data_IF_635855314217
#
_entry.id   IF_635855314217
#
_cell.length_a   1.000
_cell.length_b   1.000
_cell.length_c   1.000
_cell.angle_alpha   90.00
_cell.angle_beta   90.00
_cell.angle_gamma   90.00
#
_symmetry.space_group_name_H-M   'P 1'
#
loop_
_entity.id
_entity.type
_entity.pdbx_description
1 polymer ?
#
# COMPACT_ATOMS: atom_id res chain seq x y z
N UNK A 1 -7.12 -1.26 -13.47
CA UNK A 1 -8.61 -1.03 -13.66
C UNK A 1 -9.08 -1.06 -15.35
N UNK A 2 -10.40 -1.78 -15.64
CA UNK A 2 -10.95 -1.98 -16.53
C UNK A 2 -11.93 -1.17 -17.20
N UNK A 3 -11.87 -1.16 -18.39
CA UNK A 3 -12.98 0.10 -19.68
C UNK A 3 -13.63 1.56 -17.90
N UNK A 4 -12.36 1.76 -17.61
CA UNK A 4 -12.60 3.18 -16.76
C UNK A 4 -12.91 4.21 -17.27
N UNK A 5 -14.07 5.15 -16.80
CA UNK A 5 -14.38 6.11 -17.07
C UNK A 5 -14.90 7.14 -15.78
N UNK A 6 -14.59 8.50 -16.00
CA UNK A 6 -14.99 9.29 -14.90
C UNK A 6 -15.58 10.49 -15.60
N UNK A 7 -16.82 11.06 -14.51
CA UNK A 7 -17.26 12.22 -15.17
C UNK A 7 -17.42 13.08 -12.99
N UNK A 8 -16.95 14.33 -13.37
CA UNK A 8 -17.24 15.08 -12.17
C UNK A 8 -18.85 15.54 -11.76
N UNK A 9 -19.61 15.53 -10.84
CA UNK A 9 -20.79 15.83 -10.66
C UNK A 9 -21.38 16.95 -10.88
N UNK A 10 -20.15 17.78 -10.90
CA UNK A 10 -20.29 19.31 -11.69
C UNK A 10 -20.01 19.71 -13.16
N UNK A 11 -19.92 18.34 -14.11
CA UNK A 11 -20.13 18.43 -15.67
C UNK A 11 -20.81 17.14 -16.39
N UNK A 12 -21.26 17.60 -16.92
CA UNK A 12 -22.10 16.92 -18.19
C UNK A 12 -20.83 15.86 -18.88
N UNK A 13 -19.80 16.65 -19.09
CA UNK A 13 -18.71 16.13 -20.16
C UNK A 13 -17.90 15.20 -19.60
N UNK A 14 -18.19 13.59 -20.07
CA UNK A 14 -16.81 12.61 -19.04
C UNK A 14 -15.21 13.72 -19.40
N UNK A 15 -14.65 13.34 -17.81
CA UNK A 15 -13.20 13.60 -18.31
C UNK A 15 -12.24 12.79 -18.98
N UNK A 16 -12.89 11.32 -18.64
CA UNK A 16 -12.07 10.45 -19.72
C UNK A 16 -13.25 9.57 -19.77
N UNK A 17 -12.85 8.58 -20.30
CA UNK A 17 -13.72 6.87 -21.01
C UNK A 17 -13.50 5.71 -21.18
N UNK A 18 -13.16 4.56 -21.43
CA UNK A 18 -12.99 4.13 -21.40
C UNK A 18 -11.50 3.54 -21.19
N UNK A 19 -10.61 3.77 -20.01
CA UNK A 19 -9.37 3.62 -19.31
C UNK A 19 -8.78 2.67 -19.45
N UNK A 20 -8.30 1.69 -19.48
CA UNK A 20 -7.86 0.29 -19.40
C UNK A 20 -6.41 0.33 -18.84
N UNK A 21 -6.04 -0.05 -17.69
CA UNK A 21 -4.65 0.13 -17.27
C UNK A 21 -4.45 -0.43 -15.85
N UNK A 22 -2.80 -1.29 -16.23
CA UNK A 22 -2.13 -2.37 -15.02
C UNK A 22 -0.95 -1.61 -14.50
N UNK A 23 -0.57 -1.44 -13.30
CA UNK A 23 0.30 -1.39 -12.58
C UNK A 23 0.92 -2.70 -11.96
N UNK A 24 2.17 -2.85 -12.09
CA UNK A 24 3.00 -4.10 -11.38
C UNK A 24 4.17 -3.53 -10.06
N UNK A 25 4.86 -3.99 -9.67
CA UNK A 25 6.04 -3.80 -8.73
C UNK A 25 6.70 -3.41 -9.65
N UNK A 26 7.00 -3.80 -10.72
CA UNK A 26 8.17 -3.53 -12.00
C UNK A 26 7.58 -2.24 -12.75
N UNK A 27 6.43 -2.34 -12.70
CA UNK A 27 5.95 -0.89 -13.46
C UNK A 27 6.74 0.25 -13.34
N UNK A 28 7.17 1.13 -14.72
CA UNK A 28 7.46 2.69 -14.45
C UNK A 28 6.87 3.09 -15.85
N UNK A 29 5.89 4.29 -15.37
CA UNK A 29 5.00 4.49 -16.08
C UNK A 29 4.93 6.22 -15.76
N UNK A 30 5.04 6.50 -17.38
CA UNK A 30 4.87 8.49 -17.49
C UNK A 30 3.71 8.49 -17.58
N UNK A 31 2.62 9.37 -16.94
CA UNK A 31 1.48 9.83 -17.47
C UNK A 31 1.81 11.24 -17.53
N UNK A 32 1.34 11.89 -18.87
CA UNK A 32 1.95 13.19 -19.85
C UNK A 32 0.30 13.08 -20.40
N UNK A 33 0.13 14.46 -20.87
CA UNK A 33 -1.23 15.03 -21.64
C UNK A 33 -0.88 16.68 -21.07
N UNK A 34 -1.70 17.15 -21.95
CA UNK A 34 -1.71 18.99 -22.08
C UNK A 34 -2.52 19.05 -20.30
N UNK A 35 -2.46 20.51 -19.70
CA UNK A 35 -3.30 20.85 -18.76
C UNK A 35 -4.31 20.51 -18.91
N UNK A 36 -5.51 20.17 -17.38
CA UNK A 36 -6.51 19.98 -17.19
C UNK A 36 -7.22 18.64 -18.26
N UNK A 37 -5.85 18.19 -19.00
CA UNK A 37 -6.60 16.60 -19.52
C UNK A 37 -7.72 15.58 -18.72
N UNK A 38 -6.84 15.80 -17.13
CA UNK A 38 -7.77 14.67 -16.13
C UNK A 38 -6.80 13.80 -15.74
N UNK A 39 -5.41 13.96 -15.78
CA UNK A 39 -4.08 13.20 -15.83
C UNK A 39 -4.32 12.90 -13.51
N UNK A 40 -4.33 14.14 -12.88
CA UNK A 40 -4.57 14.04 -11.54
C UNK A 40 -5.55 13.39 -11.18
N UNK A 41 -7.16 13.65 -11.90
CA UNK A 41 -8.20 13.21 -11.73
C UNK A 41 -7.89 11.18 -12.34
N UNK A 42 -7.62 11.08 -13.33
CA UNK A 42 -6.89 9.82 -13.62
C UNK A 42 -6.51 9.06 -12.56
N UNK A 43 -5.27 9.83 -11.69
CA UNK A 43 -4.31 9.10 -10.78
C UNK A 43 -5.23 9.30 -9.37
N UNK A 44 -5.98 9.90 -9.15
CA UNK A 44 -7.16 9.60 -8.23
C UNK A 44 -7.83 8.82 -8.02
N UNK A 45 -8.74 8.30 -9.32
CA UNK A 45 -8.75 6.98 -9.47
C UNK A 45 -8.55 5.83 -9.32
N UNK A 46 -7.15 6.17 -10.06
CA UNK A 46 -6.23 4.93 -9.55
C UNK A 46 -5.48 4.71 -7.99
N UNK A 47 -5.31 5.66 -7.27
CA UNK A 47 -5.13 5.51 -5.55
C UNK A 47 -6.59 4.97 -5.15
N UNK A 48 -7.84 5.67 -5.96
CA UNK A 48 -9.43 5.06 -5.22
C UNK A 48 -9.52 6.29 -4.07
N UNK A 49 -9.21 7.39 -4.51
CA UNK A 49 -9.42 8.73 -3.84
C UNK A 49 -10.97 9.19 -4.28
N UNK A 50 -11.11 8.89 -5.44
CA UNK A 50 -12.43 8.90 -6.30
C UNK A 50 -12.90 7.36 -6.58
N UNK A 51 -14.35 7.37 -6.73
CA UNK A 51 -14.73 6.40 -7.43
C UNK A 51 -14.74 6.77 -9.34
N UNK A 52 -14.68 5.27 -9.53
CA UNK A 52 -15.32 5.22 -11.00
C UNK A 52 -16.54 6.03 -11.19
N UNK A 53 -17.06 6.32 -12.50
CA UNK A 53 -18.52 6.54 -12.74
C UNK A 53 -19.19 5.17 -13.68
N UNK A 54 -18.18 5.02 -14.32
CA UNK A 54 -18.08 3.68 -15.29
C UNK A 54 -17.05 2.71 -15.15
N UNK A 55 -16.94 1.58 -15.56
CA UNK A 55 -16.31 0.52 -15.09
C UNK A 55 -15.59 -0.22 -13.72
N UNK A 56 -14.34 -0.60 -14.35
CA UNK A 56 -14.22 -1.38 -12.44
C UNK A 56 -12.67 -1.10 -12.05
N UNK A 57 -12.10 -1.29 -10.90
CA UNK A 57 -10.88 -0.84 -10.29
C UNK A 57 -10.86 -1.97 -9.27
N UNK A 58 -9.57 -2.51 -9.56
CA UNK A 58 -9.42 -3.75 -8.60
C UNK A 58 -8.05 -3.43 -8.06
N UNK A 59 -7.87 -3.78 -6.58
CA UNK A 59 -6.51 -3.95 -5.97
C UNK A 59 -5.96 -4.92 -5.00
N UNK A 60 -5.13 -5.35 -5.63
CA UNK A 60 -4.74 -6.51 -4.78
C UNK A 60 -4.52 -6.18 -3.00
N UNK A 61 -5.43 -6.99 -2.50
CA UNK A 61 -5.96 -6.75 -0.81
C UNK A 61 -4.31 -6.39 -0.22
N UNK A 62 -3.15 -6.89 -0.66
CA UNK A 62 -2.19 -6.31 0.39
C UNK A 62 -1.37 -4.90 -0.08
N UNK A 63 -1.70 -4.44 -1.55
CA UNK A 63 -1.39 -3.34 -1.99
C UNK A 63 -1.44 -2.33 -1.14
N UNK A 64 -0.16 -1.70 -1.38
CA UNK A 64 0.34 0.00 -0.74
C UNK A 64 0.64 0.83 -1.46
N UNK A 65 -0.63 1.70 -1.55
CA UNK A 65 0.28 2.95 -2.42
C UNK A 65 -0.09 4.43 -1.59
N UNK A 66 1.41 4.88 -2.63
CA UNK A 66 2.07 5.93 -1.47
C UNK A 66 1.82 7.21 -2.97
N UNK A 67 0.83 8.07 -2.11
CA UNK A 67 0.69 8.98 -3.16
C UNK A 67 1.85 10.38 -2.57
N UNK A 68 2.43 11.14 -4.00
CA UNK A 68 2.86 12.35 -3.39
C UNK A 68 2.16 13.23 -4.30
N UNK A 69 1.05 14.11 -3.55
CA UNK A 69 0.79 15.16 -4.66
C UNK A 69 1.37 16.45 -4.81
N UNK A 70 1.42 16.84 -5.81
CA UNK A 70 1.72 18.24 -6.20
C UNK A 70 1.73 19.27 -4.78
N UNK A 71 0.67 19.47 -4.01
CA UNK A 71 0.70 20.25 -3.46
C UNK A 71 0.73 19.45 -1.78
N UNK A 72 2.00 18.61 -1.71
CA UNK A 72 1.98 18.05 -0.39
C UNK A 72 2.27 18.84 0.66
N UNK A 73 3.38 20.32 0.33
CA UNK A 73 3.83 21.22 0.69
C UNK A 73 2.37 22.19 1.68
N UNK A 74 1.16 22.03 1.49
CA UNK A 74 0.59 22.66 1.91
C UNK A 74 -0.17 22.05 3.11
N UNK A 75 0.55 20.65 3.38
CA UNK A 75 -0.11 19.75 4.33
C UNK A 75 1.39 19.47 5.46
N UNK A 76 2.83 19.93 5.05
CA UNK A 76 3.82 20.84 5.77
C UNK A 76 3.33 22.19 6.84
N UNK A 77 2.36 22.61 5.52
CA UNK A 77 2.57 24.31 6.07
C UNK A 77 1.65 24.06 7.37
N UNK A 78 0.65 23.47 7.75
CA UNK A 78 -0.50 23.04 8.70
C UNK A 78 0.54 22.49 9.76
N UNK A 79 1.73 22.38 9.85
CA UNK A 79 3.16 21.47 10.84
C UNK A 79 4.37 22.23 11.06
N UNK A 80 4.03 24.02 10.68
CA UNK A 80 5.41 24.03 10.44
C UNK A 80 6.30 24.39 11.99
N UNK A 81 5.81 24.29 13.25
CA UNK A 81 6.24 24.38 14.57
C UNK A 81 6.73 22.75 15.25
N UNK A 82 6.59 21.79 14.52
CA UNK A 82 6.81 20.28 14.47
C UNK A 82 8.17 19.78 14.00
N UNK A 83 9.06 19.19 14.36
CA UNK A 83 10.43 18.67 13.89
C UNK A 83 9.87 17.75 12.50
N UNK A 84 10.97 17.53 11.85
CA UNK A 84 10.69 16.40 10.42
C UNK A 84 9.95 14.66 11.14
N UNK A 85 11.20 14.69 12.70
CA UNK A 85 10.88 13.53 13.57
C UNK A 85 9.23 13.68 13.98
N UNK A 86 8.71 14.62 14.51
CA UNK A 86 7.26 14.42 15.42
C UNK A 86 6.43 14.70 14.04
N UNK A 87 6.87 15.31 13.13
CA UNK A 87 5.53 15.30 12.18
C UNK A 87 5.16 13.76 11.58
N UNK A 88 6.90 12.96 11.08
CA UNK A 88 6.10 11.44 10.83
C UNK A 88 5.58 11.27 11.40
N UNK A 89 6.06 10.70 12.97
CA UNK A 89 5.15 10.36 14.56
C UNK A 89 4.18 10.68 14.15
N UNK A 90 3.64 12.25 14.46
CA UNK A 90 2.15 12.38 14.55
C UNK A 90 1.36 12.00 12.73
N UNK A 91 1.26 11.77 12.02
CA UNK A 91 1.35 11.17 10.56
C UNK A 91 0.88 10.01 10.83
N UNK A 92 1.72 8.75 11.19
CA UNK A 92 1.57 7.60 11.89
C UNK A 92 1.12 7.29 13.25
N UNK A 93 1.01 8.31 14.10
CA UNK A 93 0.53 7.80 15.27
C UNK A 93 -0.76 6.82 15.74
N UNK A 94 -1.57 6.90 14.84
CA UNK A 94 -2.82 6.08 14.87
C UNK A 94 -2.55 4.38 13.91
N UNK A 95 -1.33 4.15 13.48
CA UNK A 95 -1.10 2.96 13.24
C UNK A 95 -1.87 2.72 11.77
N UNK A 96 -2.14 3.86 11.02
CA UNK A 96 -2.26 4.17 9.49
C UNK A 96 -2.21 5.46 9.31
N UNK A 97 -1.97 6.15 8.18
CA UNK A 97 -1.31 7.30 7.28
C UNK A 97 -2.80 8.31 7.52
N UNK A 98 -2.27 8.95 8.50
CA UNK A 98 -3.30 10.44 8.93
C UNK A 98 -4.32 10.64 7.31
N UNK A 99 -2.85 10.91 6.59
CA UNK A 99 -3.24 11.67 4.98
C UNK A 99 -3.98 11.32 4.58
N UNK A 100 -4.03 9.85 4.33
CA UNK A 100 -4.48 8.40 3.74
C UNK A 100 -6.40 8.13 4.58
N UNK A 101 -6.40 8.53 4.95
CA UNK A 101 -7.79 8.66 6.10
C UNK A 101 -8.56 9.49 5.67
N UNK A 102 -8.16 10.84 4.81
CA UNK A 102 -8.82 11.70 4.53
C UNK A 102 -9.43 11.35 3.40
N UNK A 103 -9.26 10.25 2.75
CA UNK A 103 -9.53 10.31 0.99
C UNK A 103 -11.52 9.83 1.45
N UNK A 104 -11.92 10.60 0.24
CA UNK A 104 -12.96 10.27 -0.24
C UNK A 104 -13.52 9.25 -0.28
N UNK A 105 -13.19 8.67 -0.27
CA UNK A 105 -13.38 6.87 -0.75
C UNK A 105 -13.76 6.22 0.76
N UNK A 106 -13.26 6.97 1.93
CA UNK A 106 -13.60 6.75 2.76
C UNK A 106 -14.66 7.11 4.02
N UNK A 107 -15.40 8.05 3.24
CA UNK A 107 -16.18 8.79 3.97
C UNK A 107 -17.72 7.62 3.58
N UNK A 108 -18.66 7.36 4.48
CA UNK A 108 -19.78 6.63 4.16
C UNK A 108 -20.67 7.33 3.13
N UNK A 109 -21.19 6.21 1.96
CA UNK A 109 -21.72 6.53 0.82
C UNK A 109 -23.42 6.79 1.40
N UNK A 110 -24.71 7.04 0.87
CA UNK A 110 -25.67 6.69 0.76
C UNK A 110 -26.33 5.42 0.32
N UNK A 111 -25.22 5.06 -0.35
CA UNK A 111 -25.36 3.51 -0.52
C UNK A 111 -25.02 2.47 0.21
N UNK A 112 -23.67 2.64 0.91
CA UNK A 112 -23.40 2.05 2.14
C UNK A 112 -24.61 1.63 3.20
N UNK A 113 -24.91 2.97 3.79
CA UNK A 113 -25.85 3.20 4.75
C UNK A 113 -27.61 2.39 3.84
N UNK A 114 -27.99 2.38 2.73
CA UNK A 114 -28.56 1.17 2.23
C UNK A 114 -28.29 -0.17 2.08
N UNK A 115 -27.14 -0.29 1.72
CA UNK A 115 -26.85 -1.78 1.94
C UNK A 115 -26.69 -2.41 3.70
N UNK A 116 -25.97 -1.61 4.61
CA UNK A 116 -26.43 -1.85 5.65
C UNK A 116 -27.81 -2.51 6.54
N UNK A 117 -28.83 -1.64 5.77
CA UNK A 117 -30.07 -1.84 6.05
C UNK A 117 -30.94 -3.22 5.28
N UNK A 118 -29.82 -3.65 4.87
CA UNK A 118 -30.15 -5.06 3.67
C UNK A 118 -30.43 -6.32 4.50
N UNK A 119 -31.11 -6.92 4.49
CA UNK A 119 -31.41 -8.40 5.17
C UNK A 119 -30.57 -9.05 4.74
N UNK A 120 -29.16 -10.30 4.90
CA UNK A 120 -28.74 -11.01 4.54
C UNK A 120 -29.35 -12.68 5.18
N UNK A 121 -29.67 -12.96 4.57
CA UNK A 121 -29.80 -14.97 5.33
C UNK A 121 -28.73 -15.68 5.22
N UNK A 122 -28.22 -16.00 7.19
CA UNK A 122 -26.94 -17.11 6.22
C UNK A 122 -27.29 -18.13 7.39
N UNK A 123 -27.08 -19.52 7.05
CA UNK A 123 -27.45 -20.24 7.68
C UNK A 123 -29.04 -20.72 8.12
N UNK A 124 -30.06 -19.95 7.48
CA UNK A 124 -31.33 -19.52 7.76
C UNK A 124 -31.92 -18.26 9.01
N UNK A 125 -30.99 -17.84 9.22
CA UNK A 125 -31.06 -16.61 10.33
C UNK A 125 -30.97 -15.31 9.39
N UNK A 126 -31.74 -14.28 9.52
CA UNK A 126 -31.89 -13.20 8.96
C UNK A 126 -31.17 -12.11 9.56
N UNK A 127 -30.19 -11.63 9.33
CA UNK A 127 -29.15 -10.72 9.95
C UNK A 127 -28.64 -9.78 9.23
N UNK A 128 -27.72 -8.62 9.69
CA UNK A 128 -27.52 -6.76 9.28
C UNK A 128 -26.18 -7.05 9.55
N UNK A 129 -25.38 -7.02 8.32
CA UNK A 129 -23.90 -6.43 8.75
C UNK A 129 -23.88 -5.28 9.99
N UNK A 130 -23.26 -5.27 10.83
CA UNK A 130 -22.44 -3.78 11.40
C UNK A 130 -21.57 -3.46 10.87
N UNK A 131 -19.97 -4.47 11.31
CA UNK A 131 -18.85 -4.14 10.39
C UNK A 131 -18.12 -5.30 10.30
N UNK A 132 -17.01 -5.18 9.96
CA UNK A 132 -16.00 -6.17 9.55
C UNK A 132 -15.30 -5.84 10.63
N UNK A 133 -14.37 -7.08 11.21
CA UNK A 133 -13.28 -6.87 12.52
C UNK A 133 -11.93 -7.20 11.96
N UNK A 134 -12.00 -8.46 11.21
CA UNK A 134 -10.68 -9.19 11.02
C UNK A 134 -10.79 -9.97 9.02
N UNK A 135 -9.42 -10.04 8.89
CA UNK A 135 -9.62 -11.07 7.83
C UNK A 135 -8.45 -11.88 8.02
N UNK A 136 -8.41 -13.29 7.60
CA UNK A 136 -7.97 -14.19 7.39
C UNK A 136 -7.28 -14.98 6.32
N UNK A 137 -6.19 -15.63 6.31
CA UNK A 137 -5.99 -16.49 4.68
C UNK A 137 -6.67 -17.52 4.51
N UNK A 138 -7.31 -17.95 3.41
CA UNK A 138 -8.20 -19.44 2.96
C UNK A 138 -7.14 -19.86 1.96
N UNK A 139 -6.31 -20.49 1.53
CA UNK A 139 -5.71 -20.99 0.76
C UNK A 139 -5.18 -19.95 -0.43
N UNK A 140 -5.73 -19.53 -1.55
CA UNK A 140 -5.66 -18.46 -2.53
C UNK A 140 -6.60 -16.68 -2.11
N UNK A 141 -7.87 -17.25 -1.34
CA UNK A 141 -8.37 -16.28 -0.78
C UNK A 141 -8.38 -15.79 0.87
N UNK A 142 -9.35 -14.77 0.82
CA UNK A 142 -9.56 -14.14 2.10
C UNK A 142 -10.94 -14.29 2.77
N UNK A 143 -10.94 -14.68 3.89
CA UNK A 143 -12.14 -14.49 4.57
C UNK A 143 -12.10 -13.98 5.34
N UNK A 144 -13.55 -12.78 5.80
CA UNK A 144 -13.51 -11.63 6.37
C UNK A 144 -14.34 -11.94 7.91
N UNK A 145 -14.02 -11.60 9.15
CA UNK A 145 -15.01 -11.87 9.97
C UNK A 145 -16.07 -10.89 10.46
N UNK A 146 -17.13 -10.68 10.04
CA UNK A 146 -18.15 -10.38 9.82
C UNK A 146 -19.32 -10.15 11.39
N UNK A 147 -19.27 -9.29 12.11
CA UNK A 147 -20.01 -8.79 13.27
C UNK A 147 -21.20 -8.48 12.65
N UNK A 148 -22.35 -9.12 13.32
CA UNK A 148 -23.85 -8.76 12.84
C UNK A 148 -24.50 -7.67 14.06
N UNK A 149 -25.63 -7.19 13.38
CA UNK A 149 -26.41 -5.80 13.99
C UNK A 149 -26.80 -6.46 14.91
N UNK A 150 -26.97 -5.93 16.24
CA UNK A 150 -27.79 -6.84 17.81
C UNK A 150 -27.32 -8.18 18.32
N UNK A 151 -26.16 -8.70 18.07
CA UNK A 151 -25.60 -9.48 18.34
C UNK A 151 -23.92 -9.30 18.72
N UNK A 152 -23.47 -9.75 19.79
CA UNK A 152 -21.91 -9.81 20.78
C UNK A 152 -21.39 -9.86 19.87
N UNK A 153 -19.51 -9.75 20.21
CA UNK A 153 -18.78 -9.94 19.20
C UNK A 153 -18.35 -12.01 18.86
N UNK A 154 -18.97 -12.61 19.71
CA UNK A 154 -18.34 -13.99 20.23
C UNK A 154 -19.75 -14.67 18.89
N UNK A 155 -20.63 -14.00 17.99
CA UNK A 155 -21.44 -14.94 16.90
C UNK A 155 -21.15 -14.38 15.96
N UNK A 156 -20.05 -13.43 15.62
CA UNK A 156 -19.38 -13.28 14.17
C UNK A 156 -19.37 -14.48 13.28
N UNK A 157 -19.37 -14.33 12.10
CA UNK A 157 -19.31 -15.46 11.22
C UNK A 157 -18.50 -15.15 10.36
N UNK A 158 -17.27 -15.95 9.84
CA UNK A 158 -16.29 -15.94 8.76
C UNK A 158 -17.00 -16.38 7.44
N UNK A 159 -17.16 -15.09 6.13
CA UNK A 159 -17.57 -14.95 4.67
C UNK A 159 -16.40 -14.74 4.15
N UNK A 160 -16.62 -15.57 2.85
CA UNK A 160 -15.54 -15.19 1.89
C UNK A 160 -15.39 -13.66 1.35
N UNK A 161 -14.92 -13.49 0.52
CA UNK A 161 -14.66 -12.55 0.23
C UNK A 161 -15.77 -12.00 -1.25
N UNK A 162 -16.12 -12.56 -1.76
CA UNK A 162 -16.64 -12.80 -3.17
C UNK A 162 -18.64 -12.69 -2.55
N UNK A 163 -18.98 -13.62 -1.47
CA UNK A 163 -20.21 -13.12 -0.72
C UNK A 163 -20.64 -11.90 0.02
N UNK A 164 -18.98 -11.09 -0.04
CA UNK A 164 -19.35 -10.14 1.45
C UNK A 164 -19.27 -8.41 -0.33
N UNK A 165 -18.55 -8.77 -1.46
CA UNK A 165 -18.97 -8.22 -2.07
C UNK A 165 -20.11 -8.23 -3.30
N UNK A 166 -20.59 -9.03 -3.52
CA UNK A 166 -22.30 -9.56 -3.84
C UNK A 166 -23.28 -9.07 -2.74
N UNK A 167 -23.53 -9.16 -1.38
CA UNK A 167 -23.76 -7.81 -0.17
C UNK A 167 -23.62 -6.84 -0.46
N UNK A 168 -22.72 -6.40 -0.97
CA UNK A 168 -22.22 -4.92 -1.77
C UNK A 168 -21.70 -4.20 -0.79
N UNK A 169 -20.70 -5.03 -0.15
CA UNK A 169 -19.36 -4.26 1.01
C UNK A 169 -18.52 -3.91 0.67
N UNK A 170 -18.05 -4.04 -0.58
CA UNK A 170 -16.70 -4.08 -1.44
C UNK A 170 -16.17 -3.15 -0.88
N UNK A 171 -16.56 -1.54 -0.19
CA UNK A 171 -16.04 -0.36 0.03
C UNK A 171 -15.26 -1.21 1.04
N UNK A 172 -16.12 -1.69 2.28
CA UNK A 172 -15.42 -2.36 3.73
C UNK A 172 -14.59 -3.01 3.83
N UNK A 173 -14.79 -3.82 2.56
CA UNK A 173 -13.36 -5.23 2.43
C UNK A 173 -12.03 -4.39 2.01
N UNK A 174 -12.25 -3.52 1.06
CA UNK A 174 -11.57 -2.40 0.71
C UNK A 174 -10.59 -1.43 1.80
N UNK A 175 -11.22 -1.38 2.75
CA UNK A 175 -10.86 -0.62 3.48
C UNK A 175 -10.36 -1.55 4.77
N UNK A 176 -10.92 -2.77 5.06
CA UNK A 176 -9.85 -3.42 6.27
C UNK A 176 -8.80 -3.92 5.61
N UNK A 177 -9.06 -4.34 4.54
CA UNK A 177 -7.87 -4.81 3.52
C UNK A 177 -6.36 -3.97 3.99
N UNK A 178 -6.65 -2.49 3.49
CA UNK A 178 -5.56 -1.34 3.38
C UNK A 178 -5.51 -1.18 5.06
N UNK A 179 -6.57 -1.21 6.02
CA UNK A 179 -5.96 -0.92 7.58
C UNK A 179 -5.39 -2.51 7.71
N UNK A 180 -5.51 -3.39 7.37
CA UNK A 180 -3.83 -4.51 7.76
C UNK A 180 -3.29 -4.42 6.43
N UNK A 181 -3.00 -3.88 5.66
CA UNK A 181 -1.61 -4.01 4.72
C UNK A 181 -0.60 -2.79 5.39
N UNK A 182 -1.31 -1.65 5.77
CA UNK A 182 -1.12 -1.08 6.38
C UNK A 182 -0.14 -1.18 7.90
N UNK A 183 -1.04 -1.74 8.93
CA UNK A 183 -0.20 -2.73 9.78
C UNK A 183 0.47 -3.33 9.88
N UNK A 184 0.66 -4.48 9.03
CA UNK A 184 1.71 -5.21 8.34
C UNK A 184 3.21 -4.00 8.08
N UNK A 185 2.60 -3.05 7.20
CA UNK A 185 3.80 -2.06 6.94
C UNK A 185 4.68 -1.53 8.35
N UNK A 186 3.49 -0.79 9.38
CA UNK A 186 4.23 -0.52 10.31
C UNK A 186 4.61 -1.86 11.41
N UNK A 187 4.59 -3.00 11.55
CA UNK A 187 5.27 -3.63 11.99
C UNK A 187 6.51 -3.87 11.82
N UNK A 188 6.75 -3.76 10.51
CA UNK A 188 8.41 -3.95 10.01
C UNK A 188 8.90 -2.71 10.74
N UNK A 189 8.35 -1.64 11.23
CA UNK A 189 9.50 -0.64 11.01
C UNK A 189 8.73 0.21 12.19
N UNK A 190 9.07 -0.01 13.58
CA UNK A 190 8.48 0.61 14.83
C UNK A 190 8.65 2.10 15.09
N UNK A 191 7.99 2.61 15.50
CA UNK A 191 7.63 4.41 15.19
C UNK A 191 8.47 4.79 16.24
N UNK A 192 9.71 4.52 16.51
CA UNK A 192 10.45 5.15 17.16
C UNK A 192 11.73 6.39 16.40
N UNK A 193 11.93 7.15 17.38
CA UNK A 193 12.79 8.55 16.82
C UNK A 193 14.29 8.33 15.90
N UNK A 194 14.39 7.41 16.57
CA UNK A 194 15.68 6.50 15.98
C UNK A 194 15.60 5.88 14.57
N UNK A 195 13.91 5.44 14.26
CA UNK A 195 14.08 4.70 12.90
C UNK A 195 13.37 5.77 11.92
N UNK A 196 12.91 6.57 12.42
CA UNK A 196 12.75 8.33 11.98
C UNK A 196 13.63 8.94 11.62
N UNK A 197 14.89 9.18 12.29
CA UNK A 197 16.13 9.76 11.45
C UNK A 197 16.62 8.80 11.02
N UNK A 198 16.79 7.74 11.31
CA UNK A 198 17.78 6.37 10.19
C UNK A 198 16.82 6.71 8.78
N UNK A 199 15.83 6.51 8.40
CA UNK A 199 14.94 6.42 7.73
C UNK A 199 15.24 7.99 6.71
N UNK A 200 14.85 9.44 7.02
CA UNK A 200 15.29 10.33 7.29
C UNK A 200 16.53 10.87 6.23
N UNK A 201 17.65 9.73 7.05
CA UNK A 201 19.10 9.94 6.62
C UNK A 201 19.67 8.91 5.39
N UNK A 202 18.19 7.91 4.82
CA UNK A 202 18.38 7.71 3.62
C UNK A 202 18.04 7.95 2.49
N UNK A 203 17.38 9.20 2.53
CA UNK A 203 16.49 10.36 2.10
C UNK A 203 17.88 11.47 1.88
N UNK A 204 18.62 11.67 2.20
CA UNK A 204 19.53 12.68 2.61
C UNK A 204 19.37 13.71 3.14
N UNK A 205 18.58 13.40 4.74
CA UNK A 205 18.36 14.78 5.45
C UNK A 205 19.16 14.34 6.46
N UNK A 206 20.02 15.17 7.35
CA UNK A 206 20.93 14.88 8.33
C UNK A 206 20.21 14.44 9.79
N UNK A 207 20.72 14.10 10.53
CA UNK A 207 20.18 14.26 11.92
C UNK A 207 19.64 15.22 12.70
N UNK A 208 20.71 16.27 12.76
CA UNK A 208 20.29 18.01 13.29
C UNK A 208 19.04 18.28 12.79
N UNK A 209 18.88 18.37 11.24
CA UNK A 209 17.90 18.88 11.10
C UNK A 209 16.68 18.11 11.05
N UNK A 210 17.08 16.64 10.93
CA UNK A 210 16.34 15.85 11.57
C UNK A 210 14.94 15.90 12.61
N UNK A 211 15.71 15.91 13.85
CA UNK A 211 15.58 15.42 15.13
C UNK A 211 15.20 16.88 15.72
N UNK A 212 16.32 17.82 15.49
CA UNK A 212 15.98 19.11 15.65
C UNK A 212 15.81 20.39 15.45
N UNK A 213 15.68 20.44 13.92
CA UNK A 213 15.62 21.90 13.79
C UNK A 213 13.39 21.68 13.05
N UNK A 214 13.10 22.45 13.60
CA UNK A 214 11.38 22.83 13.31
C UNK A 214 11.33 22.83 11.70
N UNK A 215 10.27 22.76 11.12
CA UNK A 215 10.11 22.67 9.35
C UNK A 215 10.00 24.03 8.96
N UNK A 216 9.43 24.96 9.67
CA UNK A 216 9.72 26.17 9.18
C UNK A 216 11.42 27.17 8.88
N UNK A 217 12.12 26.02 10.06
CA UNK A 217 13.56 26.67 9.63
C UNK A 217 14.44 25.57 7.76
N UNK A 218 13.29 24.79 7.68
CA UNK A 218 13.91 24.10 6.55
C UNK A 218 13.87 24.32 4.77
N UNK A 219 14.39 24.29 4.02
CA UNK A 219 15.00 24.49 2.99
C UNK A 219 13.68 23.96 2.28
N UNK A 220 13.18 24.71 1.05
CA UNK A 220 12.04 24.15 0.16
C UNK A 220 12.40 22.30 -0.56
N UNK A 221 13.61 22.58 -0.61
CA UNK A 221 14.76 21.11 -0.74
C UNK A 221 14.33 20.17 0.20
N UNK A 222 15.01 20.25 1.44
CA UNK A 222 14.69 19.55 2.49
C UNK A 222 13.43 19.25 3.27
N UNK A 223 12.25 20.32 2.76
CA UNK A 223 10.99 19.63 2.81
C UNK A 223 10.62 18.65 2.10
N UNK A 224 10.64 18.99 0.88
CA UNK A 224 10.38 17.49 -0.24
C UNK A 224 10.85 16.37 -0.19
N UNK A 225 12.77 15.93 0.97
CA UNK A 225 12.71 15.09 1.44
C UNK A 225 11.70 14.42 2.71
N UNK A 226 11.18 15.42 3.43
CA UNK A 226 10.46 15.02 4.48
C UNK A 226 9.35 14.61 4.17
N UNK A 227 8.42 14.90 2.78
CA UNK A 227 7.07 14.81 2.25
C UNK A 227 7.82 13.14 1.54
N UNK A 228 8.76 12.93 1.34
CA UNK A 228 9.02 11.84 0.45
C UNK A 228 9.18 11.08 1.80
N UNK A 229 9.99 10.81 2.47
CA UNK A 229 9.90 10.14 3.99
C UNK A 229 8.46 10.05 4.78
N UNK A 230 7.56 10.89 4.64
CA UNK A 230 6.56 10.72 5.29
C UNK A 230 5.70 9.65 4.38
N UNK A 231 5.43 9.90 2.99
CA UNK A 231 5.20 8.76 2.40
C UNK A 231 5.73 7.55 2.04
N UNK A 232 6.94 7.36 2.29
CA UNK A 232 7.78 6.22 1.82
C UNK A 232 7.46 5.52 3.48
N UNK A 233 7.49 6.00 4.15
CA UNK A 233 7.38 5.28 5.54
C UNK A 233 6.96 3.99 5.60
N UNK A 234 5.60 3.87 5.69
CA UNK A 234 5.09 3.16 5.59
C UNK A 234 5.23 1.49 4.62
N UNK A 235 6.28 1.69 3.93
CA UNK A 235 6.82 1.04 2.76
C UNK A 235 5.90 0.21 1.92
N UNK A 236 5.53 1.70 0.77
CA UNK A 236 4.53 1.52 -0.36
C UNK A 236 4.93 0.59 -1.36
N UNK A 237 4.51 -0.22 -2.10
CA UNK A 237 4.95 -0.63 -3.00
C UNK A 237 4.74 -0.47 -4.01
N UNK A 238 3.78 0.54 -4.46
CA UNK A 238 3.18 1.75 -5.66
C UNK A 238 4.05 3.06 -5.21
N UNK A 239 4.73 3.63 -5.47
CA UNK A 239 4.81 4.91 -5.79
C UNK A 239 4.34 5.75 -6.84
N UNK A 240 3.42 6.87 -6.21
CA UNK A 240 2.94 7.74 -7.29
C UNK A 240 3.10 9.10 -7.35
N UNK A 241 3.62 9.70 -8.04
CA UNK A 241 4.34 11.17 -8.35
C UNK A 241 3.52 12.54 -8.77
N UNK A 242 3.33 12.94 -8.12
CA UNK A 242 2.16 14.23 -8.99
C UNK A 242 3.24 15.81 -9.24
N UNK A 243 3.68 15.42 -10.52
CA UNK A 243 4.79 16.79 -10.85
C UNK A 243 6.05 16.88 -9.99
N UNK A 244 6.64 15.72 -10.44
CA UNK A 244 8.09 15.54 -8.96
C UNK A 244 8.87 16.61 -9.41
N UNK A 245 9.44 16.84 -10.67
CA UNK A 245 10.35 17.60 -11.39
C UNK A 245 10.28 19.14 -10.53
N UNK A 246 9.33 19.94 -10.11
CA UNK A 246 8.72 21.06 -9.70
C UNK A 246 9.67 21.24 -8.77
N UNK A 247 10.35 20.14 -7.90
CA UNK A 247 10.50 19.93 -6.24
C UNK A 247 12.35 19.59 -6.39
N UNK A 248 12.31 18.57 -7.82
CA UNK A 248 13.68 17.90 -8.06
C UNK A 248 14.91 18.44 -8.06
N UNK A 249 14.60 19.31 -9.40
CA UNK A 249 15.17 20.21 -10.14
C UNK A 249 16.46 20.98 -8.61
N UNK A 250 15.56 21.42 -7.99
CA UNK A 250 15.62 22.17 -6.60
C UNK A 250 16.96 21.40 -5.81
N UNK A 251 17.03 20.04 -5.73
CA UNK A 251 17.90 19.49 -4.99
C UNK A 251 19.04 18.64 -5.45
N UNK A 252 19.42 19.00 -6.97
CA UNK A 252 20.22 18.20 -8.03
C UNK A 252 20.09 17.28 -8.68
N UNK A 253 20.09 17.40 -9.36
CA UNK A 253 19.31 15.33 -10.41
C UNK A 253 20.86 14.62 -10.13
N UNK A 254 21.29 14.60 -9.37
CA UNK A 254 22.35 13.61 -8.77
C UNK A 254 22.03 12.23 -8.22
N UNK A 255 23.00 11.07 -8.38
CA UNK A 255 22.00 10.22 -7.47
C UNK A 255 21.00 10.40 -6.28
N UNK A 256 21.90 11.19 -5.31
CA UNK A 256 21.34 11.24 -4.06
C UNK A 256 20.24 12.75 -4.36
N UNK A 257 20.07 13.23 -5.37
CA UNK A 257 19.23 14.31 -5.76
C UNK A 257 17.71 12.58 -6.33
N UNK A 258 17.10 13.08 -5.29
CA UNK A 258 15.57 12.54 -5.96
C UNK A 258 15.40 11.61 -7.54
N UNK A 259 15.94 11.80 -8.05
CA UNK A 259 16.24 10.81 -9.56
C UNK A 259 16.81 9.69 -9.26
N UNK A 260 17.72 9.63 -8.67
CA UNK A 260 18.87 8.27 -8.35
C UNK A 260 17.63 7.47 -7.47
N UNK A 261 17.26 7.82 -6.35
CA UNK A 261 16.14 6.89 -5.44
C UNK A 261 15.36 6.71 -6.12
N UNK A 262 14.42 7.33 -7.05
CA UNK A 262 13.26 6.50 -7.82
C UNK A 262 13.74 5.43 -8.92
N UNK A 263 15.32 5.77 -9.17
CA UNK A 263 15.82 4.51 -10.04
C UNK A 263 15.87 2.93 -9.45
N UNK A 264 16.24 3.19 -8.05
CA UNK A 264 16.55 2.33 -6.94
C UNK A 264 15.26 1.59 -6.18
N UNK A 265 14.68 2.54 -6.61
CA UNK A 265 13.12 1.83 -6.01
C UNK A 265 12.82 0.30 -6.21
N UNK A 266 12.69 -1.23 -5.50
CA UNK A 266 12.17 -1.97 -6.04
C UNK A 266 10.88 -2.38 -6.39
N UNK A 267 10.40 -1.40 -5.99
CA UNK A 267 8.64 -1.51 -6.28
C UNK A 267 8.14 -0.82 -7.69
N UNK A 268 7.04 -0.30 -7.79
CA UNK A 268 6.46 0.46 -9.13
C UNK A 268 6.50 1.65 -9.03
N UNK A 269 6.29 2.50 -9.93
CA UNK A 269 6.43 4.45 -10.04
C UNK A 269 5.75 4.56 -11.12
N UNK A 270 4.83 5.30 -10.31
CA UNK A 270 3.94 6.29 -11.84
C UNK A 270 4.44 7.49 -11.62
N UNK A 271 4.73 8.02 -12.60
CA UNK A 271 5.25 9.94 -12.06
C UNK A 271 4.12 11.08 -13.46
N UNK A 272 3.68 11.38 -12.57
CA UNK A 272 2.97 12.54 -13.74
C UNK A 272 3.56 13.34 -13.72
N UNK A 273 4.33 13.85 -15.18
CA UNK A 273 4.87 14.91 -15.48
C UNK A 273 5.04 15.58 -16.80
N UNK A 274 4.89 16.91 -17.39
CA UNK A 274 4.86 17.30 -18.65
C UNK A 274 6.33 17.71 -19.07
N UNK A 275 7.28 17.06 -18.39
CA UNK A 275 9.03 17.19 -18.32
C UNK A 275 9.41 15.56 -19.33
N UNK A 276 9.48 15.80 -21.18
CA UNK A 276 9.57 15.19 -21.60
C UNK A 276 11.17 13.62 -21.27
N UNK A 277 12.12 15.21 -21.15
CA UNK A 277 12.92 14.39 -20.88
C UNK A 277 13.28 13.39 -19.99
N UNK A 278 12.89 14.21 -18.75
CA UNK A 278 12.87 13.34 -17.41
C UNK A 278 12.34 11.93 -17.53
N UNK A 279 10.53 11.99 -18.24
CA UNK A 279 9.83 10.97 -18.02
C UNK A 279 10.37 9.58 -19.26
N UNK A 280 11.01 10.15 -20.19
CA UNK A 280 11.84 9.18 -21.09
C UNK A 280 13.14 8.88 -20.34
N UNK A 281 13.54 9.15 -19.74
CA UNK A 281 15.00 8.75 -18.93
C UNK A 281 14.30 7.48 -18.09
N UNK A 282 13.02 7.58 -16.90
CA UNK A 282 13.19 7.32 -16.24
C UNK A 282 11.65 5.94 -16.80
N UNK A 283 11.13 6.55 -17.29
CA UNK A 283 9.56 5.30 -17.76
C UNK A 283 9.63 5.27 -19.22
N UNK A 284 9.66 3.69 -19.29
CA UNK A 284 9.24 3.09 -20.89
C UNK A 284 8.17 2.77 -20.98
N UNK A 285 6.96 2.82 -20.14
CA UNK A 285 5.75 3.00 -20.40
C UNK A 285 5.00 4.70 -19.96
N UNK A 286 4.31 4.96 -21.10
CA UNK A 286 3.89 5.84 -20.83
C UNK A 286 2.33 6.24 -21.20
N UNK A 287 1.40 6.61 -20.46
CA UNK A 287 -0.04 6.69 -20.67
C UNK A 287 -0.14 8.35 -21.07
N UNK A 288 -0.55 8.40 -22.12
CA UNK A 288 -0.79 10.12 -22.66
C UNK A 288 -2.79 10.07 -22.83
N UNK A 289 -2.82 11.27 -21.82
CA UNK A 289 -4.34 11.56 -21.38
C UNK A 289 -4.40 12.90 -22.31
N UNK A 290 -5.65 12.80 -22.84
CA UNK A 290 -6.45 13.69 -23.69
C UNK A 290 -7.66 13.30 -24.47
N UNK A 291 -8.08 14.74 -25.27
CA UNK A 291 -9.41 14.23 -25.61
C UNK A 291 -10.29 13.54 -25.12
N UNK A 292 -10.26 13.02 -23.79
CA UNK A 292 -11.21 12.55 -23.06
C UNK A 292 -10.96 10.79 -23.38
N UNK A 293 -9.82 10.35 -23.29
CA UNK A 293 -9.23 9.01 -23.72
C UNK A 293 -8.00 8.99 -23.30
N UNK A 294 -7.45 8.01 -23.03
CA UNK A 294 -6.37 7.16 -22.38
C UNK A 294 -5.62 6.29 -23.20
N UNK A 295 -4.41 6.65 -23.75
CA UNK A 295 -3.52 5.80 -24.79
C UNK A 295 -2.15 4.96 -23.96
N UNK A 296 -2.01 4.14 -24.11
CA UNK A 296 -1.11 3.31 -23.47
C UNK A 296 -0.44 2.75 -24.72
N UNK A 297 1.19 3.62 -24.45
CA UNK A 297 2.46 3.57 -25.27
C UNK A 297 3.49 3.10 -24.51
N UNK A 298 4.31 2.14 -25.24
CA UNK A 298 5.56 1.51 -24.49
C UNK A 298 5.60 -0.24 -23.83
N UNK A 299 6.47 -0.78 -24.03
CA UNK A 299 6.39 -1.93 -23.54
C UNK A 299 6.59 -2.05 -22.06
N UNK A 300 5.63 -3.12 -20.97
CA UNK A 300 5.75 -3.11 -19.85
C UNK A 300 6.67 -4.23 -19.44
N UNK A 301 7.95 -3.23 -18.79
CA UNK A 301 9.57 -4.13 -18.77
C UNK A 301 8.88 -4.95 -18.10
N UNK A 302 8.56 -6.42 -18.00
CA UNK A 302 8.61 -7.91 -17.41
C UNK A 302 10.17 -7.77 -17.17
N UNK A 303 10.42 -7.44 -16.00
CA UNK A 303 12.01 -8.00 -15.33
C UNK A 303 12.04 -8.87 -14.74
N UNK A 304 12.21 -10.02 -15.58
CA UNK A 304 12.30 -11.21 -14.81
C UNK A 304 13.62 -11.24 -14.07
N UNK A 305 13.39 -10.42 -12.70
CA UNK A 305 14.37 -10.99 -11.66
C UNK A 305 14.21 -12.01 -10.75
N UNK A 306 14.73 -12.37 -10.21
CA UNK A 306 14.88 -13.75 -9.43
C UNK A 306 13.63 -13.11 -8.10
N UNK A 307 13.13 -14.42 -7.11
CA UNK A 307 12.87 -14.53 -6.27
C UNK A 307 13.87 -13.55 -5.13
N UNK A 308 12.95 -12.52 -4.68
CA UNK A 308 13.24 -11.64 -3.70
C UNK A 308 12.96 -12.41 -2.64
N UNK A 309 14.37 -12.61 -1.98
CA UNK A 309 14.13 -13.81 -0.21
C UNK A 309 13.88 -12.24 0.40
N UNK A 310 12.23 -12.88 1.43
CA UNK A 310 12.27 -11.50 2.60
C UNK A 310 13.27 -12.24 3.17
N UNK A 311 14.28 -10.58 3.34
CA UNK A 311 15.02 -11.18 4.43
C UNK A 311 14.34 -10.69 5.93
N UNK A 312 14.43 -12.02 6.55
CA UNK A 312 13.82 -11.79 7.55
C UNK A 312 14.93 -11.12 8.65
N UNK A 313 14.58 -9.84 9.15
CA UNK A 313 15.79 -9.39 10.10
C UNK A 313 15.42 -10.81 11.57
N UNK A 314 16.33 -11.43 11.90
CA UNK A 314 16.17 -12.29 12.83
C UNK A 314 16.31 -11.69 14.46
N UNK A 315 16.60 -10.35 14.59
CA UNK A 315 16.73 -9.56 15.54
C UNK A 315 15.73 -8.18 15.61
N UNK A 316 14.78 -8.37 16.74
CA UNK A 316 14.11 -7.55 17.12
C UNK A 316 14.46 -6.66 18.30
N UNK A 317 14.45 -5.33 18.27
CA UNK A 317 14.79 -4.78 19.78
C UNK A 317 13.77 -4.36 20.25
N UNK A 318 13.50 -5.13 21.58
CA UNK A 318 12.60 -4.39 22.42
C UNK A 318 12.40 -2.91 22.55
N UNK A 319 10.93 -2.35 23.25
CA UNK A 319 10.95 -0.43 23.25
C UNK A 319 11.99 -0.50 24.64
N UNK A 320 12.58 -1.57 25.36
CA UNK A 320 13.18 -1.28 26.52
C UNK A 320 15.15 -2.22 26.35
N UNK A 321 15.03 -2.24 25.02
CA UNK A 321 16.45 -2.68 24.67
C UNK A 321 17.51 -3.70 24.71
N UNK A 322 16.38 -4.78 24.94
CA UNK A 322 16.63 -6.23 24.93
C UNK A 322 16.25 -7.19 23.08
N UNK A 323 17.52 -7.88 23.29
CA UNK A 323 17.66 -8.31 21.93
C UNK A 323 16.79 -9.73 22.43
N UNK A 324 15.86 -9.61 21.16
CA UNK A 324 14.84 -10.45 21.17
C UNK A 324 15.09 -11.49 19.81
N UNK A 325 15.89 -12.92 20.04
CA UNK A 325 15.63 -13.32 18.48
C UNK A 325 14.83 -14.14 18.12
N UNK A 326 13.94 -13.91 17.22
CA UNK A 326 12.53 -14.41 16.58
C UNK A 326 13.60 -15.61 15.48
N UNK A 327 12.85 -16.98 16.47
CA UNK A 327 13.33 -17.92 15.52
C UNK A 327 12.30 -17.92 14.26
N UNK A 328 12.99 -17.16 13.19
CA UNK A 328 11.81 -17.62 11.84
C UNK A 328 10.76 -18.99 11.51
N UNK A 329 10.13 -18.75 10.56
CA UNK A 329 9.03 -19.52 10.64
C UNK A 329 9.75 -21.34 9.78
N UNK A 330 9.46 -22.13 10.48
CA UNK A 330 10.34 -23.58 9.69
C UNK A 330 10.22 -23.46 8.41
N UNK A 331 11.01 -23.89 7.81
CA UNK A 331 11.02 -23.93 6.45
C UNK A 331 10.21 -24.89 6.04
N UNK A 332 8.61 -25.38 5.94
CA UNK A 332 7.93 -26.47 5.68
C UNK A 332 8.47 -27.27 4.18
N UNK A 333 9.45 -28.31 5.13
CA UNK A 333 10.14 -29.75 4.34
C UNK A 333 9.47 -29.78 2.36
N UNK A 334 9.97 -29.89 1.56
CA UNK A 334 9.47 -29.82 0.07
C UNK A 334 8.73 -31.44 0.43
N UNK A 335 7.94 -31.77 -0.55
CA UNK A 335 6.94 -33.24 -0.26
C UNK A 335 7.86 -34.17 -0.43
N UNK A 336 9.28 -34.50 -1.23
CA UNK A 336 10.55 -35.27 -1.11
C UNK A 336 11.10 -35.46 -0.08
N UNK A 337 11.36 -34.86 0.96
CA UNK A 337 11.88 -34.33 1.67
C UNK A 337 10.92 -35.11 2.78
N UNK A 338 9.80 -34.58 3.18
CA UNK A 338 9.02 -34.95 4.03
C UNK A 338 8.68 -36.36 4.06
N UNK A 339 8.49 -37.26 3.13
CA UNK A 339 9.03 -38.40 2.52
C UNK A 339 10.14 -39.56 3.00
N UNK A 340 10.92 -38.73 2.64
CA UNK A 340 12.33 -39.02 3.08
C UNK A 340 12.73 -39.45 4.27
N UNK A 341 12.12 -38.04 5.39
CA UNK A 341 11.88 -38.01 7.10
C UNK A 341 11.18 -38.92 7.41
N UNK A 342 10.20 -39.42 7.16
CA UNK A 342 8.91 -40.15 7.21
C UNK A 342 9.34 -41.42 7.20
N UNK A 343 10.19 -41.74 6.10
CA UNK A 343 10.65 -43.49 5.34
C UNK A 343 11.65 -43.75 6.35
N UNK A 344 12.84 -42.70 6.80
CA UNK A 344 13.58 -42.48 8.28
C UNK A 344 13.26 -42.96 9.55
N UNK A 345 12.35 -41.97 9.97
CA UNK A 345 11.41 -42.23 11.20
C UNK A 345 10.93 -44.01 11.33
N UNK A 346 10.56 -44.48 9.99
CA UNK A 346 9.96 -45.92 9.89
C UNK A 346 10.67 -46.60 9.91
N UNK A 347 11.85 -46.06 9.60
CA UNK A 347 13.00 -47.49 9.50
C UNK A 347 13.67 -47.18 11.37
N UNK A 348 13.55 -46.08 11.59
CA UNK A 348 14.45 -46.11 13.14
C UNK A 348 13.57 -46.65 14.08
N UNK A 349 11.80 -46.15 13.65
CA UNK A 349 11.34 -47.32 14.92
C UNK A 349 11.17 -48.45 14.43
N UNK A 350 11.30 -49.32 13.40
CA UNK A 350 11.96 -50.57 12.98
C UNK A 350 13.13 -50.79 13.47
N UNK A 351 14.04 -50.08 13.89
CA UNK A 351 15.40 -50.51 14.70
C UNK A 351 15.32 -50.45 15.85
N UNK A 352 14.14 -50.09 17.02
CA UNK A 352 13.78 -50.00 18.44
C UNK A 352 14.19 -48.77 19.04
N UNK A 353 14.62 -47.88 18.04
CA UNK A 353 15.09 -46.26 18.58
C UNK A 353 13.92 -45.95 19.27
N UNK A 354 14.05 -44.65 20.27
CA UNK A 354 12.90 -44.27 20.69
C UNK A 354 13.01 -42.99 19.83
N UNK A 355 11.53 -42.44 19.37
CA UNK A 355 10.85 -41.17 18.60
C UNK A 355 10.64 -40.47 19.28
N UNK A 356 10.63 -38.93 19.56
CA UNK A 356 10.12 -38.43 20.00
C UNK A 356 8.57 -37.42 19.30
N UNK A 357 7.41 -37.32 19.72
CA UNK A 357 6.45 -36.55 18.95
C UNK A 357 6.74 -35.06 18.42
N UNK A 358 7.85 -34.68 19.39
CA UNK A 358 8.40 -33.42 19.22
C UNK A 358 8.42 -32.98 17.84
N UNK A 359 9.14 -33.77 16.87
CA UNK A 359 9.28 -33.68 15.46
C UNK A 359 8.52 -33.31 14.27
N UNK A 360 8.58 -31.90 13.80
CA UNK A 360 6.99 -31.43 13.20
C UNK A 360 6.38 -32.28 12.33
N UNK A 361 5.13 -32.33 12.71
CA UNK A 361 3.92 -33.17 11.71
C UNK A 361 3.65 -31.92 10.50
N UNK A 362 3.65 -32.68 9.20
CA UNK A 362 3.43 -31.85 8.15
C UNK A 362 1.92 -31.32 7.98
N UNK A 363 1.63 -30.25 8.51
CA UNK A 363 0.77 -29.37 8.41
C UNK A 363 0.83 -28.29 6.93
#
# INVERSE_FOLDING_TARGET
MHNVGFTYPSRDTPTFTGATLQVSLSSRVACVGPNGAGKSTLIKVLTGETEPTEGSCWKHPNLRIAYVAQHAFHHIESHLDKTPNEYIQWRYAVGEDREALKKVTRQETAEDKAARDKIHVIDGIKLKVDKLLSRRKLKKDYEYEVQWQGQGPDTATWLPRDDIVEMGFERLVNELDAKEAARQGLMLRPLTKANVEKHLGLLGLEAEFATHAHMRGLSGGQKVKVVLAACTWNQPHILVMDEPTNYLDRCGAGPAGGGGGVLEFGGGVVIISHHNEFTSALCPEKWTVGGGKVEVTGAPQVNTREKVEFVVQEEVQDAFGNTIKVKGPQKKLSRKEAKAAKKARDARRARGEDVTDSEPEDE
#
